data_IF_253238897418
#
_entry.id   IF_253238897418
#
_cell.length_a   1.000
_cell.length_b   1.000
_cell.length_c   1.000
_cell.angle_alpha   90.00
_cell.angle_beta   90.00
_cell.angle_gamma   90.00
#
_symmetry.space_group_name_H-M   'P 1'
#
loop_
_entity.id
_entity.type
_entity.pdbx_description
1 polymer ?
#
# COMPACT_ATOMS: atom_id res chain seq x y z
N UNK A 1 -15.58 -20.86 4.82
CA UNK A 1 -15.29 -19.51 5.42
C UNK A 1 -14.00 -19.09 4.87
N UNK A 2 -13.76 -17.96 4.18
CA UNK A 2 -12.30 -17.28 3.78
C UNK A 2 -11.19 -16.93 4.49
N UNK A 3 -10.20 -17.25 5.12
CA UNK A 3 -9.81 -16.08 6.36
C UNK A 3 -9.40 -14.93 5.60
N UNK A 4 -10.44 -13.94 5.75
CA UNK A 4 -10.43 -12.58 5.99
C UNK A 4 -8.92 -11.25 6.04
N UNK A 5 -8.12 -12.07 7.10
CA UNK A 5 -7.11 -11.46 7.44
C UNK A 5 -6.20 -11.84 6.33
N UNK A 6 -5.22 -11.27 5.38
CA UNK A 6 -4.29 -11.59 4.59
C UNK A 6 -3.45 -10.79 4.20
N UNK A 7 -2.38 -11.13 4.05
CA UNK A 7 -1.26 -10.30 3.80
C UNK A 7 -1.94 -8.80 2.59
N UNK A 8 -1.45 -7.85 2.53
CA UNK A 8 -1.39 -6.70 1.65
C UNK A 8 -3.25 -6.54 1.74
N UNK A 9 -3.98 -6.64 2.77
CA UNK A 9 -4.98 -6.49 3.46
C UNK A 9 -5.09 -4.85 4.40
N UNK A 10 -5.52 -3.92 4.19
CA UNK A 10 -5.94 -2.71 4.88
C UNK A 10 -6.74 -2.94 6.44
N UNK A 11 -5.80 -2.75 7.36
CA UNK A 11 -6.30 -3.05 8.73
C UNK A 11 -6.31 -1.43 9.49
N UNK A 12 -7.03 -1.04 10.54
CA UNK A 12 -7.25 -0.08 11.14
C UNK A 12 -6.83 -0.12 12.72
N UNK A 13 -5.86 0.06 13.04
CA UNK A 13 -5.26 -0.08 14.76
C UNK A 13 -6.16 0.22 15.47
N UNK A 14 -6.46 -0.37 16.70
CA UNK A 14 -7.72 -0.38 17.56
C UNK A 14 -7.10 0.23 18.85
N UNK A 15 -6.02 -0.52 18.91
CA UNK A 15 -5.56 -0.29 20.47
C UNK A 15 -3.90 0.30 20.78
N UNK A 16 -3.31 0.60 21.93
CA UNK A 16 -1.92 1.10 21.53
C UNK A 16 -1.46 2.52 21.06
N UNK A 17 -0.12 3.08 20.90
CA UNK A 17 0.34 4.16 20.63
C UNK A 17 -0.28 4.63 19.17
N UNK A 18 -0.54 3.93 18.25
CA UNK A 18 -0.89 3.93 17.17
C UNK A 18 -2.30 4.02 16.44
N UNK A 19 -3.48 3.79 17.85
CA UNK A 19 -4.61 3.59 17.50
C UNK A 19 -5.51 4.19 16.72
N UNK A 20 -5.92 4.23 15.92
CA UNK A 20 -6.58 5.26 14.67
C UNK A 20 -5.87 5.28 13.60
N UNK A 21 -4.91 4.94 13.51
CA UNK A 21 -4.12 4.69 12.35
C UNK A 21 -4.38 3.68 11.28
N UNK A 22 -4.39 3.94 9.63
CA UNK A 22 -4.70 2.77 8.71
C UNK A 22 -2.92 2.41 8.68
N UNK A 23 -3.40 0.87 8.89
CA UNK A 23 -1.95 0.28 8.39
C UNK A 23 -2.42 -0.80 7.67
N UNK A 24 -1.42 -1.97 6.76
CA UNK A 24 -1.04 -2.93 6.19
C UNK A 24 -0.77 -3.88 6.65
N UNK A 25 -1.20 -4.94 6.07
CA UNK A 25 -0.55 -6.67 6.72
C UNK A 25 0.33 -6.71 6.10
N UNK A 26 1.29 -6.99 6.75
CA UNK A 26 2.75 -7.60 5.88
C UNK A 26 2.60 -9.31 5.57
N UNK A 27 2.93 -9.55 7.00
CA UNK A 27 2.69 -10.64 7.17
C UNK A 27 1.80 -11.74 8.22
N UNK A 28 1.33 -12.26 8.05
CA UNK A 28 0.11 -13.02 9.04
C UNK A 28 0.87 -14.21 10.01
N UNK A 29 0.72 -14.20 11.10
CA UNK A 29 1.52 -15.15 11.97
C UNK A 29 0.22 -16.00 12.72
N UNK A 30 -0.09 -16.92 12.30
CA UNK A 30 -1.63 -17.44 12.60
C UNK A 30 -1.84 -18.79 14.41
N UNK A 31 -0.82 -19.47 13.66
CA UNK A 31 -0.08 -20.78 14.68
C UNK A 31 0.26 -19.66 16.20
N UNK A 32 0.99 -19.07 16.11
CA UNK A 32 1.42 -18.03 17.16
C UNK A 32 3.65 -18.66 17.11
N UNK A 33 3.95 -17.99 17.67
CA UNK A 33 5.35 -18.14 18.20
C UNK A 33 5.64 -18.55 19.43
N UNK A 34 6.99 -19.36 19.69
CA UNK A 34 7.30 -19.56 21.08
C UNK A 34 6.86 -18.28 22.03
N UNK A 35 7.60 -16.84 21.54
CA UNK A 35 7.58 -15.76 22.45
C UNK A 35 5.85 -15.26 22.81
N UNK A 36 4.89 -15.92 21.66
CA UNK A 36 3.69 -15.09 21.67
C UNK A 36 2.61 -16.02 21.26
N UNK A 37 2.04 -16.84 22.35
CA UNK A 37 1.24 -17.99 21.69
C UNK A 37 0.00 -17.79 20.93
N UNK A 38 -0.37 -16.43 20.62
CA UNK A 38 -1.69 -15.94 20.02
C UNK A 38 -1.35 -15.30 18.81
N UNK A 39 -2.19 -15.58 18.29
CA UNK A 39 -2.43 -15.22 17.03
C UNK A 39 -2.10 -13.82 16.46
N UNK A 40 -1.20 -13.41 15.48
CA UNK A 40 -0.67 -12.15 15.49
C UNK A 40 -0.68 -11.56 13.72
N UNK A 41 -0.34 -10.28 13.63
CA UNK A 41 0.41 -9.86 12.42
C UNK A 41 1.67 -8.63 12.43
N UNK A 42 2.11 -8.90 11.64
CA UNK A 42 3.48 -7.91 11.34
C UNK A 42 2.69 -6.28 10.38
N UNK A 43 2.56 -5.71 10.79
CA UNK A 43 1.68 -4.45 10.52
C UNK A 43 2.45 -3.60 10.09
N UNK A 44 2.61 -2.74 8.74
CA UNK A 44 3.23 -1.54 8.74
C UNK A 44 2.10 -0.70 8.18
N UNK A 45 2.50 0.53 8.88
CA UNK A 45 1.23 1.44 9.26
C UNK A 45 1.79 2.98 8.51
N UNK A 46 0.66 4.34 8.88
CA UNK A 46 1.26 5.45 8.94
C UNK A 46 1.00 6.15 10.14
N UNK A 47 1.99 6.46 10.69
CA UNK A 47 1.51 7.37 12.08
C UNK A 47 1.11 8.82 11.40
N UNK A 48 2.47 9.70 11.16
CA UNK A 48 2.27 10.66 10.57
C UNK A 48 1.59 10.60 9.60
N UNK A 49 0.07 11.20 8.46
CA UNK A 49 -0.53 11.34 7.50
C UNK A 49 0.04 12.84 7.11
N UNK A 50 0.21 12.71 5.63
CA UNK A 50 0.63 14.02 5.23
C UNK A 50 -0.43 14.79 5.07
N UNK A 51 -0.30 16.41 5.51
CA UNK A 51 -1.29 17.20 5.61
C UNK A 51 -0.84 17.93 4.11
N UNK A 52 -3.17 18.14 4.72
CA UNK A 52 -3.45 18.75 3.00
C UNK A 52 -2.50 20.15 2.81
N UNK A 53 -2.26 20.05 1.39
CA UNK A 53 -1.42 21.42 0.65
C UNK A 53 -2.44 22.05 -0.10
N UNK A 54 -1.99 23.45 0.04
CA UNK A 54 -2.98 24.53 -1.07
C UNK A 54 -1.63 25.08 -2.06
N UNK A 55 -2.15 26.07 -2.89
CA UNK A 55 -1.29 26.42 -3.75
C UNK A 55 -0.39 27.51 -3.36
N UNK A 56 -0.87 28.63 -2.49
CA UNK A 56 -0.65 29.34 -2.27
C UNK A 56 0.37 29.16 -0.65
N UNK A 57 1.20 27.93 -0.64
CA UNK A 57 1.93 27.38 0.62
C UNK A 57 3.38 27.49 -0.26
N UNK A 58 4.24 27.88 0.69
CA UNK A 58 5.43 27.84 -0.14
C UNK A 58 6.41 26.64 0.32
N UNK A 59 7.50 26.58 -0.96
CA UNK A 59 8.14 25.18 -0.82
C UNK A 59 8.39 24.59 0.11
N UNK A 60 8.93 25.24 1.22
CA UNK A 60 9.41 25.11 2.04
C UNK A 60 8.15 24.35 3.56
N UNK A 61 7.35 25.28 3.45
CA UNK A 61 5.95 24.53 3.97
C UNK A 61 5.59 23.06 3.64
N UNK A 62 5.30 23.03 1.85
CA UNK A 62 4.82 21.78 1.60
C UNK A 62 5.98 20.83 1.83
N UNK A 63 7.01 20.92 1.70
CA UNK A 63 8.04 19.42 2.14
C UNK A 63 8.04 19.17 3.39
N UNK A 64 7.53 20.08 4.18
CA UNK A 64 7.24 19.68 5.44
C UNK A 64 6.28 18.87 6.09
N UNK A 65 5.06 19.94 5.07
CA UNK A 65 3.39 18.99 5.09
C UNK A 65 3.52 17.78 4.50
N UNK A 66 4.22 17.23 3.44
CA UNK A 66 4.34 15.70 2.65
C UNK A 66 4.93 14.94 3.29
N UNK A 67 5.76 14.98 4.47
CA UNK A 67 6.75 14.30 4.95
C UNK A 67 5.65 13.07 5.66
N UNK A 68 5.85 12.15 5.09
CA UNK A 68 4.88 10.67 5.92
C UNK A 68 6.36 10.35 6.59
N UNK A 69 5.29 9.53 7.94
CA UNK A 69 6.13 9.25 9.41
C UNK A 69 5.19 7.48 9.10
N UNK A 70 6.40 6.65 8.86
CA UNK A 70 5.58 5.41 8.78
C UNK A 70 6.05 4.50 10.32
N UNK A 71 5.20 3.38 10.37
CA UNK A 71 5.90 2.52 11.83
C UNK A 71 5.51 0.79 11.26
N UNK A 72 6.71 0.27 11.73
CA UNK A 72 6.61 -1.65 11.75
C UNK A 72 6.43 -1.74 13.54
N UNK A 73 5.00 -2.16 13.33
CA UNK A 73 4.73 -2.80 14.57
C UNK A 73 3.72 -4.68 14.92
N UNK A 74 4.36 -5.60 15.38
CA UNK A 74 3.23 -7.02 15.40
C UNK A 74 2.20 -6.53 16.27
N UNK A 75 1.08 -6.93 16.18
CA UNK A 75 -0.07 -6.26 16.79
C UNK A 75 -0.75 -8.04 16.89
N UNK A 76 -1.80 -7.89 17.70
CA UNK A 76 -2.73 -8.93 17.99
C UNK A 76 -3.61 -8.73 16.96
N UNK A 77 -4.37 -9.61 16.57
CA UNK A 77 -5.65 -9.70 15.76
C UNK A 77 -6.47 -8.86 16.04
N UNK A 78 -6.60 -9.17 17.94
CA UNK A 78 -7.95 -8.33 18.08
C UNK A 78 -7.49 -7.30 18.42
N UNK A 79 -6.62 -6.38 17.65
CA UNK A 79 -6.32 -5.21 18.34
C UNK A 79 -5.81 -4.57 16.66
N UNK A 80 -7.02 -5.24 15.86
CA UNK A 80 -7.10 -4.82 14.38
C UNK A 80 -8.55 -4.89 14.37
N UNK A 81 -8.98 -3.60 13.48
CA UNK A 81 -10.42 -3.86 12.71
C UNK A 81 -9.68 -3.89 11.21
N UNK A 82 -10.75 -5.32 10.66
CA UNK A 82 -10.32 -5.23 9.40
C UNK A 82 -10.89 -4.32 8.38
N UNK A 83 -10.74 -4.21 7.09
CA UNK A 83 -11.64 -3.05 5.97
C UNK A 83 -12.09 -3.81 5.12
N UNK A 84 -13.18 -3.26 4.42
CA UNK A 84 -13.30 -3.78 3.01
C UNK A 84 -12.52 -3.33 1.91
N UNK A 85 -11.68 -2.68 1.97
CA UNK A 85 -10.62 -1.80 1.21
C UNK A 85 -10.08 -2.90 0.46
N UNK A 86 -9.95 -3.02 -0.53
CA UNK A 86 -9.26 -4.19 -1.63
C UNK A 86 -7.88 -4.13 -1.26
N UNK A 87 -7.20 -5.51 -0.93
CA UNK A 87 -5.68 -5.32 -1.15
C UNK A 87 -4.74 -4.87 -2.65
N UNK A 88 -5.48 -4.32 -3.62
CA UNK A 88 -4.87 -4.37 -4.48
C UNK A 88 -4.53 -2.71 -4.85
N UNK A 89 -5.01 -2.01 -4.04
CA UNK A 89 -4.87 0.17 -4.22
C UNK A 89 -3.46 -0.28 -3.40
N UNK A 90 -2.57 -1.04 -2.83
CA UNK A 90 -1.24 -0.66 -2.44
C UNK A 90 -0.20 -1.77 -2.78
N UNK A 91 -0.46 -2.50 -3.88
CA UNK A 91 0.46 -3.45 -4.41
C UNK A 91 1.56 -2.80 -5.52
N UNK A 92 2.91 -2.59 -5.06
CA UNK A 92 3.58 -1.22 -6.13
C UNK A 92 3.69 -2.27 -7.41
N UNK A 93 3.57 -3.59 -7.70
CA UNK A 93 3.83 -3.97 -9.03
C UNK A 93 2.24 -3.80 -9.76
N UNK A 94 1.14 -3.72 -9.24
CA UNK A 94 0.05 -3.21 -10.06
C UNK A 94 0.79 -1.78 -10.53
N UNK A 95 0.75 -1.18 -10.34
CA UNK A 95 1.18 0.55 -10.58
C UNK A 95 2.29 0.52 -11.98
N UNK A 96 3.79 -0.45 -11.50
CA UNK A 96 4.27 -0.86 -12.26
C UNK A 96 3.91 -1.04 -13.49
N UNK A 97 2.87 -2.30 -13.85
CA UNK A 97 2.30 -2.84 -14.65
C UNK A 97 1.10 -2.40 -15.57
N UNK A 98 0.87 -1.19 -15.28
CA UNK A 98 -0.24 0.10 -15.41
C UNK A 98 -0.19 0.14 -16.80
N UNK A 99 1.57 0.06 -17.50
CA UNK A 99 1.76 0.64 -18.66
C UNK A 99 1.28 -0.58 -19.74
N UNK A 100 0.41 -1.18 -19.63
CA UNK A 100 0.32 -2.67 -20.92
C UNK A 100 -1.45 -2.46 -20.70
N UNK A 101 -2.14 -1.05 -20.76
CA UNK A 101 -3.07 -1.44 -21.49
C UNK A 101 -3.77 0.27 -21.87
N UNK A 102 -3.28 0.24 -22.78
CA UNK A 102 -3.30 1.28 -24.08
C UNK A 102 -3.88 0.76 -25.25
N UNK A 103 -4.89 0.87 -25.48
CA UNK A 103 -5.06 -0.63 -26.78
C UNK A 103 -5.27 -0.32 -28.14
N UNK A 104 -5.53 -1.03 -29.24
CA UNK A 104 -4.19 -1.41 -30.07
C UNK A 104 -3.92 -0.99 -31.22
N UNK A 105 -3.85 0.41 -31.22
CA UNK A 105 -3.41 0.84 -32.44
C UNK A 105 -1.84 1.14 -32.39
N UNK A 106 -1.19 1.08 -31.26
CA UNK A 106 -0.02 1.57 -31.23
C UNK A 106 0.81 -0.28 -31.90
N UNK A 107 0.48 -1.05 -32.43
CA UNK A 107 0.84 -2.31 -32.92
C UNK A 107 0.94 -1.98 -33.86
N UNK A 108 -0.04 -1.44 -34.80
CA UNK A 108 0.25 -0.77 -36.60
C UNK A 108 1.36 0.35 -36.84
N UNK A 109 1.25 1.25 -36.00
CA UNK A 109 2.02 1.71 -35.73
C UNK A 109 3.66 1.26 -36.22
N UNK A 110 3.99 0.44 -35.38
CA UNK A 110 5.37 -0.11 -35.19
C UNK A 110 5.72 -0.77 -36.72
N UNK A 111 4.99 -1.29 -37.50
CA UNK A 111 5.19 -2.36 -38.58
C UNK A 111 5.31 -1.10 -39.86
N UNK A 112 4.84 -0.40 -39.15
CA UNK A 112 4.68 0.86 -40.70
C UNK A 112 6.19 1.72 -40.52
N UNK A 113 6.69 2.12 -39.44
CA UNK A 113 8.12 2.79 -39.43
C UNK A 113 9.77 1.39 -39.87
N UNK A 114 9.08 -0.04 -39.62
CA UNK A 114 10.27 -0.86 -39.95
C UNK A 114 10.72 -0.80 -41.48
N UNK A 115 9.79 -0.41 -42.00
CA UNK A 115 10.27 -0.86 -43.88
C UNK A 115 10.73 0.32 -44.51
N UNK A 116 10.82 1.44 -44.27
CA UNK A 116 11.96 2.95 -44.55
C UNK A 116 12.87 3.13 -44.08
N UNK A 117 13.36 2.09 -43.80
CA UNK A 117 15.11 2.35 -43.42
C UNK A 117 16.31 1.35 -43.56
N UNK A 118 15.97 0.50 -45.10
CA UNK A 118 16.58 0.01 -45.75
C UNK A 118 16.72 1.06 -47.04
N UNK A 119 17.74 1.66 -46.85
CA UNK A 119 19.03 2.34 -47.89
C UNK A 119 19.82 2.62 -47.05
#
# INVERSE_FOLDING_TARGET
MGKFMKPGKVVLVLAGRYSGRKAVIVKNIDDGTSDRPYSHALVAGIDRYPRKVTAAMGKKKIAKRSKIKSFVKVYNYNHLMPTRLPPHIWNPAFWVTGTLWISPWTKLLSTRMCSETQH
#
